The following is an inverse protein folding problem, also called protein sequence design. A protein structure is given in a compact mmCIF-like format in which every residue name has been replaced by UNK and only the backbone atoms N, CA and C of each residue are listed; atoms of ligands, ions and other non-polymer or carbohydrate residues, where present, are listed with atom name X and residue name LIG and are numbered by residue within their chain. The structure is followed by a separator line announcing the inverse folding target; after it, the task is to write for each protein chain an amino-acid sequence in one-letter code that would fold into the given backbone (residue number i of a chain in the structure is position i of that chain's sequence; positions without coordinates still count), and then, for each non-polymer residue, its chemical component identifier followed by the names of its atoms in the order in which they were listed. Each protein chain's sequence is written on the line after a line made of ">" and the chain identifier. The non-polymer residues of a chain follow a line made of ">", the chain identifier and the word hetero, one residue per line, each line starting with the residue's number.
data_IF_834896154647
#
_entry.id   IF_834896154647
#
_cell.length_a   1.000
_cell.length_b   1.000
_cell.length_c   1.000
_cell.angle_alpha   90.00
_cell.angle_beta   90.00
_cell.angle_gamma   90.00
#
_symmetry.space_group_name_H-M   'P 1'
#
loop_
_entity.id
_entity.type
_entity.pdbx_description
1 polymer ?
#
# COMPACT_ATOMS: atom_id res chain seq x y z
N UNK A 1 5.95 -44.70 -2.81
CA UNK A 1 5.25 -43.69 -3.47
C UNK A 1 5.12 -43.99 -5.14
N UNK A 2 4.07 -44.02 -5.46
CA UNK A 2 3.80 -44.68 -7.28
C UNK A 2 4.27 -43.43 -8.11
N UNK A 3 4.93 -44.00 -9.51
CA UNK A 3 5.42 -42.83 -10.74
C UNK A 3 4.05 -42.22 -10.92
N UNK A 4 2.43 -42.65 -10.56
CA UNK A 4 1.23 -41.59 -10.98
C UNK A 4 1.07 -40.69 -10.19
N UNK A 5 1.34 -41.07 -8.67
CA UNK A 5 1.32 -39.60 -7.56
C UNK A 5 2.27 -38.45 -7.92
N UNK A 6 3.61 -38.87 -8.67
CA UNK A 6 4.28 -38.02 -9.03
C UNK A 6 4.22 -36.89 -10.03
N UNK A 7 3.38 -37.99 -10.90
CA UNK A 7 2.80 -37.12 -12.12
C UNK A 7 1.69 -36.21 -11.80
N UNK A 8 0.90 -36.94 -11.20
CA UNK A 8 -0.28 -35.90 -10.43
C UNK A 8 -0.05 -34.44 -10.07
N UNK A 9 0.76 -34.81 -9.26
CA UNK A 9 1.80 -34.09 -8.39
C UNK A 9 2.11 -32.61 -9.19
N UNK A 10 2.91 -32.64 -10.59
CA UNK A 10 3.35 -31.87 -11.44
C UNK A 10 2.47 -31.10 -11.49
N UNK A 11 1.58 -31.89 -12.58
CA UNK A 11 0.43 -31.17 -13.01
C UNK A 11 -0.20 -30.46 -12.36
N UNK A 12 -0.32 -31.01 -10.74
CA UNK A 12 -1.28 -30.08 -9.57
C UNK A 12 0.02 -28.15 -9.65
N UNK A 13 0.84 -28.57 -9.57
CA UNK A 13 1.89 -27.87 -9.50
C UNK A 13 1.97 -26.39 -10.72
N UNK A 14 1.61 -27.23 -11.60
CA UNK A 14 2.24 -26.19 -12.98
C UNK A 14 0.86 -25.47 -13.35
N UNK A 15 -0.40 -26.12 -12.72
CA UNK A 15 -1.91 -25.22 -12.57
C UNK A 15 -1.72 -24.19 -11.51
N UNK A 16 -1.52 -24.89 -10.47
CA UNK A 16 -1.45 -23.34 -9.72
C UNK A 16 -0.31 -22.96 -10.01
N UNK A 17 1.20 -22.85 -10.38
CA UNK A 17 1.61 -21.39 -10.73
C UNK A 17 0.71 -21.12 -11.95
N UNK A 18 -0.21 -21.34 -13.26
CA UNK A 18 -0.62 -20.71 -13.58
C UNK A 18 -1.54 -19.60 -13.53
N UNK A 19 -2.64 -20.33 -12.01
CA UNK A 19 -3.08 -19.69 -11.41
C UNK A 19 -2.12 -18.24 -11.02
N UNK A 20 -1.24 -18.37 -10.29
CA UNK A 20 -0.81 -17.20 -9.65
C UNK A 20 -0.21 -15.97 -10.70
N UNK A 21 0.75 -16.65 -11.75
CA UNK A 21 0.53 -15.86 -12.92
C UNK A 21 -0.17 -15.02 -13.44
N UNK A 22 -1.51 -15.65 -13.52
CA UNK A 22 -3.23 -14.48 -14.06
C UNK A 22 -3.33 -13.65 -13.25
N UNK A 23 -2.81 -14.01 -11.67
CA UNK A 23 -3.44 -12.97 -10.39
C UNK A 23 -1.73 -12.40 -10.28
N UNK A 24 -1.30 -11.95 -10.93
CA UNK A 24 0.51 -11.41 -10.85
C UNK A 24 1.44 -11.52 -10.03
N UNK A 25 1.15 -13.20 -9.49
CA UNK A 25 2.20 -14.05 -8.97
C UNK A 25 2.26 -13.85 -7.46
N UNK A 26 1.20 -12.90 -6.68
CA UNK A 26 0.96 -12.52 -5.41
C UNK A 26 -0.27 -13.22 -4.98
N UNK A 27 -1.00 -14.02 -4.01
CA UNK A 27 -2.46 -14.22 -3.82
C UNK A 27 -1.87 -14.68 -2.25
N UNK A 28 -3.15 -13.75 -1.87
CA UNK A 28 -4.04 -14.59 -0.01
C UNK A 28 -4.12 -15.86 -0.40
N UNK A 29 -4.04 -16.57 0.53
CA UNK A 29 -4.68 -17.92 1.26
C UNK A 29 -6.22 -17.91 0.60
N UNK A 30 -7.14 -17.46 0.76
CA UNK A 30 -8.35 -16.80 0.33
C UNK A 30 -8.35 -17.13 -1.01
N UNK A 31 -7.73 -16.30 -1.79
CA UNK A 31 -7.96 -15.50 -3.15
C UNK A 31 -7.36 -17.29 -3.59
N UNK A 32 -6.28 -17.62 -3.47
CA UNK A 32 -5.69 -19.02 -3.98
C UNK A 32 -7.10 -20.44 -3.95
N UNK A 33 -7.42 -20.36 -2.67
CA UNK A 33 -8.54 -21.42 -2.77
C UNK A 33 -9.69 -20.58 -3.70
N UNK A 34 -10.17 -19.39 -3.64
CA UNK A 34 -11.28 -19.37 -4.69
C UNK A 34 -10.62 -19.40 -6.22
N UNK A 35 -9.35 -19.63 -6.17
CA UNK A 35 -9.03 -19.51 -7.68
C UNK A 35 -8.98 -20.94 -8.33
N UNK A 36 -9.23 -21.92 -7.39
CA UNK A 36 -9.18 -23.49 -7.46
C UNK A 36 -7.65 -24.23 -7.38
N UNK A 37 -6.94 -23.76 -6.39
CA UNK A 37 -5.67 -24.01 -5.90
C UNK A 37 -6.38 -24.64 -4.53
N UNK A 38 -5.87 -26.37 -4.31
CA UNK A 38 -6.27 -27.01 -3.10
C UNK A 38 -5.61 -26.69 -1.92
N UNK A 39 -5.43 -26.44 -0.72
CA UNK A 39 -4.66 -25.99 0.17
C UNK A 39 -3.65 -26.70 0.52
N UNK A 40 -3.64 -28.20 0.46
CA UNK A 40 -2.25 -29.01 -0.09
C UNK A 40 -1.25 -28.55 -0.61
N UNK A 41 -1.66 -28.63 -1.77
CA UNK A 41 -1.03 -28.01 -2.83
C UNK A 41 -0.41 -26.46 -2.54
N UNK A 42 -1.02 -25.69 -2.03
CA UNK A 42 -0.63 -24.31 -1.95
C UNK A 42 0.01 -24.59 -0.31
N UNK A 43 0.00 -25.40 0.33
CA UNK A 43 1.10 -25.49 1.73
C UNK A 43 2.43 -26.69 0.65
N UNK A 44 2.32 -27.42 0.10
CA UNK A 44 3.25 -27.95 -0.21
C UNK A 44 4.00 -27.16 -1.32
N UNK A 45 3.71 -26.32 -2.32
CA UNK A 45 4.29 -25.13 -2.82
C UNK A 45 5.06 -24.07 -2.05
N UNK A 46 4.43 -24.21 -1.15
CA UNK A 46 5.67 -23.39 0.22
C UNK A 46 6.40 -23.96 0.89
N UNK A 47 6.42 -25.30 1.27
CA UNK A 47 7.25 -26.06 1.63
C UNK A 47 8.68 -26.67 1.06
N UNK A 48 8.12 -26.56 -0.17
CA UNK A 48 8.99 -26.67 -1.09
C UNK A 48 9.59 -25.80 -2.17
N UNK A 49 9.96 -24.62 -1.16
CA UNK A 49 10.05 -23.25 -1.91
C UNK A 49 9.83 -23.20 -3.46
N UNK A 50 9.00 -23.02 -3.91
CA UNK A 50 8.40 -22.68 -4.80
C UNK A 50 7.47 -21.33 -4.74
N UNK A 51 6.89 -20.86 -3.83
CA UNK A 51 6.25 -20.35 -3.12
C UNK A 51 6.90 -19.73 -1.96
N UNK A 52 7.61 -18.19 -1.99
CA UNK A 52 7.70 -17.26 -0.68
C UNK A 52 6.67 -16.91 -0.28
N UNK A 53 6.35 -16.90 1.06
CA UNK A 53 5.29 -16.21 2.25
C UNK A 53 5.95 -14.98 2.70
N UNK A 54 5.11 -13.92 1.77
CA UNK A 54 5.35 -12.27 2.12
C UNK A 54 5.09 -12.21 3.60
N UNK A 55 4.18 -12.54 3.86
CA UNK A 55 3.03 -12.16 4.83
C UNK A 55 2.48 -13.54 5.54
N UNK A 56 2.23 -13.81 7.12
CA UNK A 56 1.00 -14.75 7.24
C UNK A 56 -0.33 -14.51 6.16
N UNK A 57 -0.26 -15.76 5.48
CA UNK A 57 -1.42 -16.15 4.59
C UNK A 57 -1.07 -15.06 2.92
N UNK A 58 0.01 -14.58 3.08
CA UNK A 58 0.15 -14.09 1.17
C UNK A 58 1.24 -14.65 0.65
N UNK A 59 1.21 -15.56 -0.42
CA UNK A 59 2.21 -16.24 -0.87
C UNK A 59 2.02 -15.40 -2.29
N UNK A 60 3.77 -15.48 -2.81
CA UNK A 60 4.47 -15.19 -3.73
C UNK A 60 4.91 -16.12 -4.71
N UNK A 61 5.18 -16.23 -6.21
CA UNK A 61 5.74 -17.31 -6.84
C UNK A 61 7.66 -17.16 -6.40
N UNK A 62 8.22 -17.73 -6.08
CA UNK A 62 9.47 -18.18 -5.89
C UNK A 62 10.21 -17.70 -7.17
N UNK A 63 11.50 -17.11 -7.13
CA UNK A 63 12.55 -16.62 -7.75
C UNK A 63 12.73 -15.54 -8.97
N UNK A 64 11.10 -14.64 -8.17
CA UNK A 64 11.17 -12.85 -8.75
C UNK A 64 12.12 -12.21 -7.68
N UNK A 65 12.44 -10.95 -8.20
CA UNK A 65 13.35 -10.23 -7.59
C UNK A 65 13.01 -9.68 -6.97
N UNK A 66 13.62 -9.59 -5.40
CA UNK A 66 12.93 -8.70 -4.53
C UNK A 66 11.54 -7.70 -4.64
N UNK A 67 10.79 -7.91 -3.54
CA UNK A 67 9.63 -6.72 -3.73
C UNK A 67 10.01 -4.98 -3.30
N UNK A 68 9.75 -4.03 -3.92
CA UNK A 68 10.49 -2.81 -4.49
C UNK A 68 9.90 -2.06 -2.63
N UNK A 69 8.63 -2.74 -2.05
CA UNK A 69 8.04 -2.20 -0.92
C UNK A 69 7.14 -3.54 -0.62
N UNK A 70 8.16 -3.80 0.73
CA UNK A 70 7.05 -5.59 1.17
C UNK A 70 6.42 -4.80 1.88
N UNK A 71 6.19 -4.22 2.45
CA UNK A 71 4.98 -3.04 3.75
C UNK A 71 3.98 -2.98 2.93
N UNK A 72 3.61 -2.17 2.15
CA UNK A 72 3.20 -1.63 1.27
C UNK A 72 2.41 -2.58 0.34
N UNK A 73 3.38 -3.93 -0.18
CA UNK A 73 2.66 -4.60 -0.97
C UNK A 73 1.94 -5.57 0.19
N UNK A 74 2.23 -6.13 1.61
CA UNK A 74 1.44 -6.52 2.02
C UNK A 74 0.01 -5.27 2.86
N UNK A 75 0.23 -4.53 2.86
CA UNK A 75 -0.88 -3.63 3.22
C UNK A 75 -2.23 -3.81 2.46
N UNK A 76 -1.43 -2.96 0.96
CA UNK A 76 -2.29 -2.89 -0.38
C UNK A 76 -2.98 -4.41 -0.75
N UNK A 77 -2.13 -5.71 0.05
CA UNK A 77 -3.04 -7.12 -0.41
C UNK A 77 -4.13 -7.09 0.78
N UNK A 78 -3.95 -7.19 1.56
CA UNK A 78 -4.39 -7.20 2.93
C UNK A 78 -5.36 -6.10 3.15
N UNK A 79 -5.65 -5.06 3.20
CA UNK A 79 -6.01 -4.14 3.03
C UNK A 79 -6.71 -3.37 1.96
N UNK A 80 -7.31 -3.88 1.49
CA UNK A 80 -7.66 -3.65 0.01
C UNK A 80 -8.70 -2.46 -0.20
N UNK A 81 -9.28 -1.73 0.54
CA UNK A 81 -10.37 -0.65 0.88
C UNK A 81 -9.25 0.15 1.17
N UNK A 82 -7.89 0.43 2.16
CA UNK A 82 -7.55 1.32 2.30
C UNK A 82 -6.73 2.08 1.50
N UNK A 83 -6.31 3.07 2.28
CA UNK A 83 -5.63 4.00 1.08
C UNK A 83 -4.24 4.58 1.79
N UNK A 84 -2.69 4.40 1.57
CA UNK A 84 -1.99 4.71 1.98
C UNK A 84 -1.75 5.89 2.00
N UNK A 85 -1.65 6.51 3.10
CA UNK A 85 -1.30 8.19 3.61
C UNK A 85 -0.12 8.51 4.66
N UNK A 86 -0.39 9.96 4.43
CA UNK A 86 0.64 10.96 5.54
C UNK A 86 2.20 10.29 5.48
N UNK A 87 2.71 9.78 6.56
CA UNK A 87 4.46 9.87 6.37
C UNK A 87 4.83 8.58 5.33
N UNK A 88 3.60 7.62 5.30
CA UNK A 88 3.91 6.47 4.13
C UNK A 88 3.58 6.78 2.72
N UNK A 89 2.72 8.00 2.17
CA UNK A 89 3.03 8.51 1.44
C UNK A 89 3.46 9.23 1.15
N UNK A 90 4.13 10.07 2.06
CA UNK A 90 5.36 10.97 2.16
C UNK A 90 6.73 10.26 1.44
N UNK A 91 6.44 9.33 2.68
CA UNK A 91 8.15 8.18 1.83
C UNK A 91 8.20 7.51 0.77
N UNK A 92 6.79 7.19 0.39
CA UNK A 92 6.53 6.91 -1.52
C UNK A 92 6.83 7.84 -2.45
N UNK A 93 6.13 8.92 -2.34
CA UNK A 93 6.66 10.17 -3.07
C UNK A 93 7.98 11.13 -2.84
N UNK A 94 8.77 10.16 -1.78
CA UNK A 94 9.92 11.08 -1.67
C UNK A 94 10.00 12.57 -0.96
N UNK A 95 9.10 12.58 -0.50
CA UNK A 95 8.78 13.93 -0.01
C UNK A 95 9.05 14.25 1.92
N UNK A 96 9.92 13.08 2.46
CA UNK A 96 10.42 13.05 3.98
C UNK A 96 11.87 12.16 3.75
N UNK A 97 12.83 12.87 4.82
CA UNK A 97 14.02 11.67 4.82
C UNK A 97 13.16 10.48 5.59
N UNK A 98 11.92 10.74 6.54
CA UNK A 98 11.59 9.79 7.39
C UNK A 98 11.66 8.30 6.62
N UNK A 99 12.24 7.21 7.39
CA UNK A 99 11.30 5.65 7.16
C UNK A 99 10.45 5.66 8.21
N UNK A 100 9.39 5.60 7.50
CA UNK A 100 7.94 5.03 8.48
C UNK A 100 8.08 3.83 9.16
N UNK A 101 8.48 3.85 10.60
CA UNK A 101 8.43 2.21 11.31
C UNK A 101 6.73 1.74 11.43
N UNK A 102 6.09 2.00 10.81
CA UNK A 102 4.54 1.57 10.74
C UNK A 102 3.62 1.66 8.92
N UNK A 103 3.39 1.10 8.66
CA UNK A 103 2.53 1.67 7.55
C UNK A 103 1.24 2.41 7.62
N UNK A 104 1.11 3.89 7.17
CA UNK A 104 -0.31 4.60 8.02
C UNK A 104 -1.52 4.50 6.62
N UNK A 105 -2.46 4.23 7.17
CA UNK A 105 -3.49 3.70 6.43
C UNK A 105 -4.99 4.54 6.42
N UNK A 106 -5.21 5.83 5.82
CA UNK A 106 -6.66 5.71 5.66
C UNK A 106 -7.77 4.77 5.18
N UNK A 107 -8.66 4.41 6.17
CA UNK A 107 -10.46 4.03 6.08
C UNK A 107 -11.27 5.00 6.40
N UNK A 108 -12.04 4.79 5.57
CA UNK A 108 -13.44 4.98 5.76
C UNK A 108 -13.77 5.12 7.23
N UNK A 109 -14.55 5.93 7.39
CA UNK A 109 -15.64 6.38 8.76
C UNK A 109 -16.48 4.96 8.99
N UNK A 110 -16.57 4.24 9.62
CA UNK A 110 -17.18 3.10 10.26
C UNK A 110 -16.84 1.80 9.38
N UNK A 111 -15.38 1.53 8.97
CA UNK A 111 -14.80 0.34 8.62
C UNK A 111 -13.84 -0.40 9.68
N UNK A 112 -14.00 -1.99 9.60
CA UNK A 112 -13.16 -2.69 10.63
C UNK A 112 -11.86 -2.30 10.76
N UNK A 113 -11.33 -2.44 11.67
CA UNK A 113 -9.95 -2.31 12.19
C UNK A 113 -9.29 -3.59 11.28
N UNK A 114 -8.22 -3.21 10.39
CA UNK A 114 -7.29 -4.06 10.13
C UNK A 114 -6.77 -5.41 10.91
N UNK A 115 -6.91 -6.26 11.18
CA UNK A 115 -5.91 -7.34 11.33
C UNK A 115 -4.92 -7.99 11.13
N UNK A 116 -3.44 -7.12 11.78
CA UNK A 116 -2.04 -7.71 10.39
C UNK A 116 -0.92 -7.55 11.63
N UNK A 117 -0.52 -8.66 11.70
CA UNK A 117 0.24 -8.90 12.47
C UNK A 117 1.97 -8.73 12.10
N UNK A 118 2.16 -8.40 10.83
CA UNK A 118 3.20 -7.39 10.23
C UNK A 118 2.48 -7.19 8.86
N UNK A 119 3.36 -5.93 8.49
CA UNK A 119 3.81 -4.71 8.95
C UNK A 119 2.84 -4.47 9.85
N UNK A 120 3.52 -3.23 10.92
CA UNK A 120 2.78 -2.98 11.83
C UNK A 120 1.89 -1.64 11.00
N UNK A 121 0.84 -1.64 11.08
CA UNK A 121 -0.52 -0.02 10.51
C UNK A 121 -1.07 0.97 11.81
N UNK A 122 -0.94 2.00 11.35
CA UNK A 122 -1.89 2.74 11.91
C UNK A 122 -2.43 3.32 11.03
N UNK A 123 -3.73 3.22 11.95
CA UNK A 123 -5.11 3.76 10.96
C UNK A 123 -5.69 5.39 11.11
N UNK A 124 -5.76 5.61 10.21
CA UNK A 124 -6.73 6.66 10.07
C UNK A 124 -8.40 6.64 9.69
N UNK A 125 -9.37 7.90 10.35
CA UNK A 125 -9.94 7.48 10.09
C UNK A 125 -10.99 8.64 9.21
N UNK A 126 -11.28 9.07 7.73
CA UNK A 126 -11.92 9.64 6.84
C UNK A 126 -13.08 9.48 6.21
N UNK A 127 -13.42 10.54 5.91
CA UNK A 127 -15.11 10.66 5.91
C UNK A 127 -15.13 11.09 4.16
N UNK A 128 -16.04 11.42 3.37
CA UNK A 128 -16.74 11.71 2.16
C UNK A 128 -15.77 11.89 1.24
N UNK A 129 -16.09 13.23 0.62
CA UNK A 129 -14.45 13.47 -0.32
C UNK A 129 -13.52 13.79 0.22
N UNK A 130 -12.69 13.97 1.48
CA UNK A 130 -11.59 13.46 2.29
C UNK A 130 -10.89 12.29 2.04
N UNK A 131 -11.63 11.07 2.01
CA UNK A 131 -11.50 9.67 1.28
C UNK A 131 -11.37 9.54 0.41
N UNK A 132 -12.29 10.14 -0.64
CA UNK A 132 -11.93 9.48 -2.17
C UNK A 132 -11.45 10.54 -2.98
N UNK A 133 -11.14 11.55 -2.85
CA UNK A 133 -10.39 12.83 -3.28
C UNK A 133 -8.89 12.12 -3.17
N UNK A 134 -8.34 12.54 -4.66
CA UNK A 134 -6.93 12.64 -4.74
C UNK A 134 -6.18 10.90 -4.75
N UNK A 135 -7.00 10.03 -4.60
CA UNK A 135 -6.37 8.64 -4.61
C UNK A 135 -5.97 8.37 -6.56
N UNK A 136 -4.61 8.05 -5.95
CA UNK A 136 -4.03 7.38 -6.91
C UNK A 136 -3.80 5.96 -6.55
N UNK A 137 -3.43 5.19 -8.09
CA UNK A 137 -3.15 3.79 -8.07
C UNK A 137 -1.74 3.38 -8.88
N UNK A 138 -1.29 3.05 -8.06
CA UNK A 138 0.07 2.63 -8.83
C UNK A 138 0.36 1.10 -8.67
N UNK A 139 1.31 0.52 -9.13
CA UNK A 139 2.03 -0.70 -9.48
C UNK A 139 3.11 -1.28 -8.45
N UNK A 140 3.34 -2.08 -7.92
CA UNK A 140 4.68 -2.33 -6.68
C UNK A 140 4.35 -3.88 -7.51
N UNK A 141 5.26 -4.00 -8.39
CA UNK A 141 5.34 -5.51 -8.85
C UNK A 141 4.20 -5.72 -9.69
N UNK A 142 3.01 -6.65 -9.35
CA UNK A 142 2.28 -6.85 -9.46
C UNK A 142 1.13 -6.35 -8.64
N UNK A 143 0.92 -5.89 -7.50
CA UNK A 143 -0.07 -5.36 -6.58
C UNK A 143 -0.35 -3.89 -7.32
N UNK A 144 -1.70 -3.69 -6.84
CA UNK A 144 -2.43 -2.43 -7.35
C UNK A 144 -2.00 -1.57 -5.53
N UNK A 145 -1.49 -0.84 -6.13
CA UNK A 145 -1.56 -0.10 -4.48
C UNK A 145 -2.14 1.42 -4.37
N UNK A 146 -3.11 1.75 -3.79
CA UNK A 146 -4.09 2.57 -3.92
C UNK A 146 -3.14 3.77 -2.32
N UNK A 147 -2.97 5.14 -3.31
CA UNK A 147 -1.88 5.85 -2.76
C UNK A 147 -2.85 7.21 -2.71
N UNK A 148 -2.70 8.39 -1.40
CA UNK A 148 -3.10 9.47 -1.72
C UNK A 148 -1.50 10.05 -2.36
N UNK A 149 -2.15 11.25 -3.81
CA UNK A 149 -1.88 12.21 -4.18
C UNK A 149 -0.29 12.95 -3.97
N UNK A 150 0.84 13.26 -4.18
CA UNK A 150 1.82 13.79 -2.78
C UNK A 150 0.86 15.68 -2.93
N UNK A 151 -0.09 16.06 -3.59
CA UNK A 151 -0.76 17.10 -2.75
C UNK A 151 -1.77 16.77 -2.29
N UNK A 152 -2.42 15.62 -2.17
CA UNK A 152 -3.71 15.25 -1.03
C UNK A 152 -2.87 15.30 0.23
N UNK A 153 -1.62 14.39 0.21
CA UNK A 153 -0.97 13.93 1.57
C UNK A 153 -0.37 15.19 2.14
N UNK A 154 0.16 16.03 1.39
CA UNK A 154 0.43 17.38 1.94
C UNK A 154 -0.84 18.37 3.04
N UNK A 155 -1.95 18.14 1.80
CA UNK A 155 -3.16 18.47 2.62
C UNK A 155 -3.36 17.98 3.95
N UNK A 156 -3.16 16.51 4.04
CA UNK A 156 -3.71 15.77 5.01
C UNK A 156 -2.59 15.90 6.63
N UNK A 157 -1.22 15.96 5.62
CA UNK A 157 -0.62 15.78 7.28
C UNK A 157 -0.47 17.59 7.44
N UNK A 158 -0.84 18.62 6.82
CA UNK A 158 -1.32 19.55 7.57
C UNK A 158 -2.76 19.62 8.55
N UNK A 159 -2.91 18.95 8.28
CA UNK A 159 -4.25 18.59 8.84
C UNK A 159 -3.93 17.55 10.43
N UNK A 160 -3.20 16.57 10.11
CA UNK A 160 -2.77 15.49 11.24
C UNK A 160 -1.39 16.10 11.71
N UNK A 161 -1.23 17.45 11.44
CA UNK A 161 0.57 17.82 11.74
C UNK A 161 0.77 17.63 13.08
N UNK A 162 -0.22 17.73 14.11
CA UNK A 162 -0.29 17.33 15.50
C UNK A 162 0.53 15.78 16.12
N UNK A 163 -0.06 15.03 14.95
CA UNK A 163 0.42 13.86 15.12
C UNK A 163 1.22 12.79 14.75
N UNK A 164 1.92 13.63 13.02
CA UNK A 164 2.81 13.34 12.29
C UNK A 164 4.01 14.18 12.53
N UNK A 165 3.88 15.30 13.37
CA UNK A 165 5.22 16.14 13.30
C UNK A 165 4.99 17.24 12.62
N UNK A 166 4.91 18.52 13.46
CA UNK A 166 4.81 19.88 12.27
C UNK A 166 6.38 20.16 11.26
N UNK A 167 7.39 19.17 12.16
CA UNK A 167 9.04 19.95 11.29
C UNK A 167 8.89 18.82 9.90
N UNK A 168 8.03 17.58 9.70
CA UNK A 168 7.88 16.71 9.06
C UNK A 168 6.88 17.18 8.13
N UNK A 169 5.81 17.98 8.46
CA UNK A 169 5.12 18.31 7.54
C UNK A 169 5.63 20.02 7.01
N UNK A 170 6.64 20.24 7.12
CA UNK A 170 7.63 21.59 6.31
C UNK A 170 8.85 20.91 5.79
N UNK A 171 9.19 20.13 6.77
CA UNK A 171 10.19 19.48 5.07
C UNK A 171 9.49 19.29 4.30
N UNK A 172 8.19 18.27 3.88
CA UNK A 172 7.71 17.99 2.86
C UNK A 172 7.26 18.73 2.09
N UNK A 173 6.52 20.04 2.26
CA UNK A 173 6.66 21.12 1.62
C UNK A 173 7.75 21.48 0.76
N UNK A 174 8.93 21.51 1.28
CA UNK A 174 10.08 22.05 1.08
C UNK A 174 10.58 21.02 -0.16
N UNK A 175 10.46 19.30 -0.07
CA UNK A 175 10.56 18.49 -0.65
C UNK A 175 9.68 18.96 -2.25
N UNK A 176 8.57 19.08 -1.92
CA UNK A 176 7.39 19.42 -2.62
C UNK A 176 8.10 20.36 -3.58
N UNK A 177 8.37 21.30 -3.25
CA UNK A 177 8.58 22.68 -3.81
C UNK A 177 9.90 22.18 -5.37
N UNK A 178 10.78 21.40 -4.61
CA UNK A 178 11.74 20.85 -5.48
C UNK A 178 11.30 20.00 -6.53
N UNK A 179 10.14 19.68 -6.66
CA UNK A 179 9.55 18.93 -7.96
C UNK A 179 9.63 19.32 -9.00
N UNK A 180 9.95 18.94 -10.28
CA UNK A 180 9.63 19.56 -11.33
C UNK A 180 8.05 19.94 -11.74
N UNK A 181 7.04 19.41 -11.02
CA UNK A 181 6.09 19.40 -11.28
C UNK A 181 4.98 20.31 -9.86
N UNK A 182 4.75 21.42 -9.50
CA UNK A 182 3.78 21.51 -8.39
C UNK A 182 2.93 22.22 -8.79
N UNK A 183 1.54 21.30 -8.39
CA UNK A 183 -0.10 21.55 -8.44
C UNK A 183 -0.52 22.38 -7.43
N UNK A 184 -0.51 23.44 -6.68
CA UNK A 184 -0.89 24.47 -6.34
C UNK A 184 -2.09 24.59 -6.23
N UNK A 185 -3.18 24.86 -7.69
CA UNK A 185 -4.17 24.66 -7.23
C UNK A 185 -5.19 23.32 -6.66
N UNK A 186 -4.52 22.30 -7.24
CA UNK A 186 -4.80 20.48 -6.86
C UNK A 186 -4.37 20.78 -5.09
N UNK A 187 -3.17 21.61 -4.42
CA UNK A 187 -2.92 21.01 -3.14
C UNK A 187 -4.19 21.98 -2.50
N UNK A 188 -4.05 23.30 -2.86
CA UNK A 188 -5.55 24.04 -2.47
C UNK A 188 -6.71 23.87 -2.45
N UNK A 189 -7.05 23.03 -3.52
CA UNK A 189 -8.35 22.20 -3.31
C UNK A 189 -8.30 21.60 -1.88
N UNK A 190 -7.37 20.44 -2.34
CA UNK A 190 -7.50 19.47 -1.03
C UNK A 190 -7.25 20.35 0.45
N UNK A 191 -6.48 21.34 0.57
CA UNK A 191 -6.35 21.94 1.57
C UNK A 191 -7.86 22.44 1.82
N UNK A 192 -8.70 22.58 0.92
CA UNK A 192 -10.03 23.24 1.36
C UNK A 192 -10.97 22.13 1.58
N UNK A 193 -11.13 20.96 1.23
CA UNK A 193 -11.56 19.52 1.36
C UNK A 193 -11.38 19.14 2.99
N UNK A 194 -10.06 18.83 2.99
CA UNK A 194 -9.63 18.72 4.78
C UNK A 194 -9.78 19.89 5.63
N UNK A 195 -10.45 21.17 5.10
CA UNK A 195 -10.67 22.38 6.34
C UNK A 195 -9.12 22.45 6.73
N UNK A 196 -8.05 22.74 5.90
CA UNK A 196 -6.72 23.03 6.51
C UNK A 196 -6.19 24.53 5.73
N UNK A 197 -7.35 25.12 4.58
CA UNK A 197 -6.69 26.21 3.70
C UNK A 197 -5.91 27.33 4.36
N UNK A 198 -6.44 27.99 5.17
CA UNK A 198 -6.16 29.06 5.71
C UNK A 198 -4.67 28.85 6.71
N UNK A 199 -4.69 27.44 7.17
CA UNK A 199 -3.34 27.36 7.79
C UNK A 199 -1.89 26.96 6.56
N UNK A 200 -2.59 26.24 5.83
CA UNK A 200 -1.75 26.13 5.13
C UNK A 200 -0.48 27.32 4.02
N UNK A 201 -1.94 28.30 3.48
CA UNK A 201 -2.00 29.07 3.09
C UNK A 201 -0.31 30.03 3.35
N UNK A 202 -0.08 30.27 4.43
CA UNK A 202 1.03 31.43 4.51
C UNK A 202 2.68 30.49 4.35
N UNK A 203 2.33 29.27 4.80
CA UNK A 203 4.04 28.43 4.35
C UNK A 203 4.10 28.12 2.59
N UNK A 204 2.88 28.47 2.25
CA UNK A 204 2.97 28.15 0.60
C UNK A 204 3.64 29.60 -0.04
N UNK A 205 3.13 30.59 0.46
CA UNK A 205 3.35 31.89 0.23
C UNK A 205 4.74 32.30 0.66
N UNK A 206 4.99 31.70 1.82
CA UNK A 206 6.90 32.14 2.41
C UNK A 206 7.65 30.94 1.80
N UNK A 207 7.58 29.57 0.85
CA UNK A 207 7.87 28.73 0.28
C UNK A 207 7.81 28.44 -1.28
N UNK A 208 7.02 29.20 -1.50
CA UNK A 208 6.91 29.27 -2.98
C UNK A 208 7.05 30.88 -3.62
#
# INVERSE_FOLDING_TARGET
>A
MSRQDTKNQGSRFDRAVAIFKKHGGILRTAQALRAGIHPTTLYTMRDSGALDMVSRGVYRLAGKSPLGDPDLVTVATRVPGGVICLISALAFHELTTQIPHEVHVALPRGAEEPRLDHPPIRTYRFTGEAFTQGVETHRIDSVSLRIYSPEKTLADCFKFRNKVGFDTVVEAIRFYRERRSVKVDDLMRYAAICRVKKIIRPYLEALL
#
